data_IF_301179778026
#
_entry.id   IF_301179778026
#
_cell.length_a   1.000
_cell.length_b   1.000
_cell.length_c   1.000
_cell.angle_alpha   90.00
_cell.angle_beta   90.00
_cell.angle_gamma   90.00
#
_symmetry.space_group_name_H-M   'P 1'
#
loop_
_entity.id
_entity.type
_entity.pdbx_description
1 polymer ?
#
# COMPACT_ATOMS: atom_id res chain seq x y z
N UNK A 1 -1.83 1.88 6.19
CA UNK A 1 -2.08 0.02 5.65
C UNK A 1 -1.29 -0.19 6.41
N UNK A 2 -1.32 -1.29 7.15
CA UNK A 2 -0.09 -2.15 7.37
C UNK A 2 -0.40 -3.50 6.57
N UNK A 3 0.01 -3.98 5.72
CA UNK A 3 0.18 -5.65 5.69
C UNK A 3 1.36 -6.29 5.29
N UNK A 4 1.37 -7.34 4.89
CA UNK A 4 2.73 -8.22 5.10
C UNK A 4 3.21 -8.34 3.92
N UNK A 5 4.63 -8.54 3.60
CA UNK A 5 5.56 -8.66 3.12
C UNK A 5 5.65 -9.87 1.92
N UNK A 6 4.38 -10.25 1.64
CA UNK A 6 3.93 -11.13 0.90
C UNK A 6 2.73 -11.58 -0.01
N UNK A 7 3.04 -12.49 -1.30
CA UNK A 7 2.05 -12.14 -2.20
C UNK A 7 2.42 -11.21 -3.30
N UNK A 8 0.96 -10.50 -3.65
CA UNK A 8 1.14 -9.14 -4.25
C UNK A 8 1.29 -7.67 -3.66
N UNK A 9 1.43 -7.75 -2.41
CA UNK A 9 0.88 -6.69 -1.54
C UNK A 9 2.62 -5.89 -1.65
N UNK A 10 3.30 -6.57 -1.52
CA UNK A 10 4.78 -5.67 -1.49
C UNK A 10 4.31 -4.58 -3.23
N UNK A 11 3.80 -5.42 -3.81
CA UNK A 11 3.53 -4.16 -5.38
C UNK A 11 2.56 -3.63 -5.06
N UNK A 12 1.74 -2.99 -4.26
CA UNK A 12 1.14 -2.04 -3.76
C UNK A 12 1.38 -0.96 -2.51
N UNK A 13 2.10 -1.97 -1.96
CA UNK A 13 2.55 -1.24 -0.96
C UNK A 13 4.51 -0.79 -0.45
N UNK A 14 4.83 0.09 -0.68
CA UNK A 14 6.37 0.73 -0.43
C UNK A 14 6.71 0.81 1.14
N UNK A 15 7.33 -0.10 1.48
CA UNK A 15 7.64 0.18 3.52
C UNK A 15 7.81 1.86 3.56
N UNK A 16 7.11 2.00 4.71
CA UNK A 16 7.68 3.64 5.38
C UNK A 16 6.98 4.85 4.48
N UNK A 17 6.80 4.40 2.70
CA UNK A 17 6.21 5.65 2.01
C UNK A 17 5.10 6.10 1.94
N UNK A 18 4.46 4.35 1.85
CA UNK A 18 2.82 4.78 1.30
C UNK A 18 2.10 3.43 2.18
N UNK A 19 2.67 2.64 3.33
CA UNK A 19 2.07 2.04 4.07
C UNK A 19 3.09 1.67 5.00
N UNK A 20 2.99 0.31 5.62
CA UNK A 20 3.92 -0.36 6.58
C UNK A 20 3.83 -2.12 5.79
N UNK A 21 5.02 -2.18 5.58
CA UNK A 21 5.09 -3.63 5.58
C UNK A 21 5.79 -4.36 7.13
N UNK A 22 5.25 -5.74 6.99
CA UNK A 22 5.67 -6.76 7.94
C UNK A 22 5.81 -7.78 7.73
N UNK A 23 7.11 -8.97 8.42
CA UNK A 23 7.01 -10.06 7.90
C UNK A 23 5.86 -11.11 8.26
N UNK A 24 5.42 -11.75 7.02
CA UNK A 24 4.17 -12.63 7.27
C UNK A 24 4.55 -13.80 8.98
N UNK A 25 3.06 -13.89 9.48
CA UNK A 25 2.94 -14.93 10.97
C UNK A 25 3.79 -14.07 12.00
N UNK A 26 4.59 -13.06 11.55
CA UNK A 26 5.07 -12.39 12.76
C UNK A 26 4.07 -11.26 13.98
N UNK A 27 3.09 -11.65 14.68
CA UNK A 27 2.27 -10.79 15.55
C UNK A 27 2.88 -9.84 15.82
N UNK A 28 4.33 -9.54 16.34
CA UNK A 28 4.54 -8.64 17.27
C UNK A 28 5.20 -7.93 16.55
N UNK A 29 5.95 -7.87 15.16
CA UNK A 29 5.63 -7.09 14.26
C UNK A 29 4.67 -6.04 14.01
N UNK A 30 3.62 -6.60 13.75
CA UNK A 30 2.41 -6.55 13.48
C UNK A 30 1.58 -5.31 14.64
N UNK A 31 2.22 -5.71 15.73
CA UNK A 31 1.57 -4.85 17.10
C UNK A 31 2.64 -4.04 17.29
N UNK A 32 3.67 -3.65 16.87
CA UNK A 32 5.01 -2.95 16.93
C UNK A 32 4.42 -1.43 15.65
N UNK A 33 3.91 -2.16 14.64
CA UNK A 33 3.32 -1.13 13.45
C UNK A 33 2.35 -0.15 13.94
N UNK A 34 1.09 -1.29 14.29
CA UNK A 34 0.08 -0.82 14.86
C UNK A 34 0.78 0.26 15.68
N UNK A 35 1.50 0.41 17.11
CA UNK A 35 1.42 1.24 18.07
C UNK A 35 2.11 1.82 17.80
N UNK A 36 3.30 2.25 16.86
CA UNK A 36 3.72 3.16 15.65
C UNK A 36 3.00 4.02 15.26
N UNK A 37 1.59 3.85 14.66
CA UNK A 37 0.82 4.74 14.02
C UNK A 37 -0.25 5.54 15.25
N UNK A 38 -0.38 4.87 16.32
CA UNK A 38 -1.08 5.17 17.06
C UNK A 38 -0.67 6.28 18.09
N UNK A 39 0.76 5.90 18.00
CA UNK A 39 0.91 7.10 18.86
C UNK A 39 2.05 8.33 17.99
N UNK A 40 2.11 7.63 16.76
CA UNK A 40 2.72 8.88 15.85
C UNK A 40 1.33 9.49 14.67
N UNK A 41 0.25 10.61 15.09
CA UNK A 41 -0.49 10.54 14.05
C UNK A 41 -0.35 11.38 12.65
N UNK A 42 0.91 12.15 13.25
CA UNK A 42 1.60 12.21 11.89
C UNK A 42 1.91 11.60 10.75
N UNK A 43 2.46 10.66 10.67
CA UNK A 43 3.04 9.54 10.55
C UNK A 43 1.83 8.89 9.86
N UNK A 44 0.54 8.30 10.40
CA UNK A 44 -0.56 7.92 10.54
C UNK A 44 -1.12 8.75 8.95
N UNK A 45 -1.32 9.96 9.27
CA UNK A 45 -2.07 10.89 8.10
C UNK A 45 -1.05 10.69 7.05
N UNK A 46 0.32 10.88 7.34
CA UNK A 46 1.14 10.87 6.09
C UNK A 46 1.28 9.72 4.90
N UNK A 47 1.77 8.50 5.71
CA UNK A 47 1.07 7.23 5.34
C UNK A 47 -0.12 7.12 4.84
N UNK A 48 -1.32 7.20 4.88
CA UNK A 48 -2.71 7.30 4.66
C UNK A 48 -2.77 8.01 3.55
N UNK A 49 -2.51 9.74 3.13
CA UNK A 49 -2.25 10.41 2.10
C UNK A 49 -1.77 9.39 1.04
N UNK A 50 -0.53 9.22 0.90
CA UNK A 50 0.68 8.49 0.71
C UNK A 50 0.00 7.01 -0.48
N UNK A 51 -0.53 6.88 0.69
CA UNK A 51 -1.23 5.18 0.08
C UNK A 51 -2.39 5.56 -0.63
N UNK A 52 -3.22 6.66 -0.22
CA UNK A 52 -4.78 6.97 -1.22
C UNK A 52 -4.11 7.14 -2.29
N UNK A 53 -2.71 8.22 -2.78
CA UNK A 53 -2.38 8.65 -3.84
C UNK A 53 -1.97 7.18 -4.80
N UNK A 54 -1.28 7.00 -4.25
CA UNK A 54 -0.78 5.56 -5.02
C UNK A 54 -1.40 4.31 -5.46
N UNK A 55 -2.21 4.33 -4.87
CA UNK A 55 -3.56 3.66 -5.64
C UNK A 55 -4.71 4.50 -6.90
N UNK A 56 -4.78 5.50 -6.31
CA UNK A 56 -5.94 6.51 -7.65
C UNK A 56 -4.81 6.63 -8.69
N UNK A 57 -3.91 6.78 -8.70
CA UNK A 57 -2.87 7.03 -9.64
C UNK A 57 -2.19 5.67 -10.25
N UNK A 58 -2.19 4.54 -10.02
CA UNK A 58 -1.25 3.64 -10.47
C UNK A 58 -2.21 2.62 -10.48
N UNK A 59 -3.44 2.50 -9.30
CA UNK A 59 -4.34 0.86 -9.80
C UNK A 59 -5.61 0.98 -10.13
N UNK A 60 -5.49 2.41 -10.33
CA UNK A 60 -7.15 2.84 -11.01
C UNK A 60 -8.09 1.57 -11.81
N UNK A 61 -8.87 1.33 -11.81
CA UNK A 61 -9.14 -0.05 -12.63
C UNK A 61 -9.62 0.59 -13.89
N UNK A 62 -10.04 1.93 -14.19
CA UNK A 62 -9.82 2.76 -15.40
C UNK A 62 -8.91 2.30 -16.19
N UNK A 63 -7.86 2.48 -15.75
CA UNK A 63 -6.28 2.43 -16.25
C UNK A 63 -6.06 0.67 -16.59
N UNK A 64 -6.42 -0.24 -16.14
CA UNK A 64 -6.59 -1.42 -16.38
C UNK A 64 -7.52 -2.05 -17.84
N UNK A 65 -8.86 -0.97 -17.50
CA UNK A 65 -9.51 -0.98 -19.10
C UNK A 65 -8.57 -0.36 -19.88
N UNK A 66 -8.64 1.11 -20.03
CA UNK A 66 -7.48 1.55 -20.65
C UNK A 66 -5.88 1.03 -21.34
N UNK A 67 -5.15 0.49 -20.95
CA UNK A 67 -4.39 -0.23 -21.47
C UNK A 67 -4.74 -1.99 -22.26
N UNK A 68 -5.66 -2.22 -21.72
CA UNK A 68 -6.32 -3.50 -22.72
C UNK A 68 -7.06 -2.90 -23.94
N UNK A 69 -7.65 -1.98 -24.13
CA UNK A 69 -8.25 -1.41 -24.67
C UNK A 69 -7.25 -0.89 -26.15
N UNK A 70 -6.05 -0.04 -25.09
CA UNK A 70 -5.20 0.13 -26.42
C UNK A 70 -4.26 -0.89 -26.75
N UNK A 71 -4.22 -1.76 -26.56
CA UNK A 71 -3.33 -3.00 -26.98
C UNK A 71 -4.57 -4.01 -27.81
N UNK A 72 -5.24 -3.79 -27.57
CA UNK A 72 -7.11 -4.52 -28.58
C UNK A 72 -6.34 -3.73 -30.14
N UNK A 73 -6.27 -2.18 -29.57
CA UNK A 73 -6.68 -1.40 -31.14
C UNK A 73 -5.37 -1.22 -31.76
N UNK A 74 -4.04 -2.16 -31.48
CA UNK A 74 -2.92 -2.13 -32.51
C UNK A 74 -3.12 -3.05 -33.29
#
# INVERSE_FOLDING_TARGET
>A
TIGTNAGGVPELISNGKNGILVTPKNPDALADAILSLINDSKLASTLGAAGRKRIVTGFDSRLGAETIMAEIAR
#
